data_IF_859385144020
#
_entry.id   IF_859385144020
#
_cell.length_a   1.000
_cell.length_b   1.000
_cell.length_c   1.000
_cell.angle_alpha   90.00
_cell.angle_beta   90.00
_cell.angle_gamma   90.00
#
_symmetry.space_group_name_H-M   'P 1'
#
loop_
_entity.id
_entity.type
_entity.pdbx_description
1 polymer ?
#
# COMPACT_ATOMS: atom_id res chain seq x y z
N UNK A 1 6.06 5.32 -14.14
CA UNK A 1 4.77 4.62 -13.24
C UNK A 1 3.83 6.15 -13.18
N UNK A 2 2.29 5.10 -13.25
CA UNK A 2 1.10 6.26 -13.18
C UNK A 2 0.56 5.31 -12.21
N UNK A 3 -0.02 6.18 -11.07
CA UNK A 3 -0.81 5.80 -9.95
C UNK A 3 -2.17 7.25 -10.04
N UNK A 4 -3.54 6.14 -10.03
CA UNK A 4 -4.64 7.39 -9.44
C UNK A 4 -5.49 6.73 -8.02
N UNK A 5 -5.73 7.74 -7.64
CA UNK A 5 -7.03 7.01 -6.75
C UNK A 5 -8.42 8.44 -6.71
N UNK A 6 -9.19 8.29 -6.24
CA UNK A 6 -10.24 9.77 -5.68
C UNK A 6 -10.21 10.27 -6.34
N UNK A 7 -9.74 10.65 -7.38
CA UNK A 7 -10.00 12.02 -8.51
C UNK A 7 -8.84 12.70 -9.04
N UNK A 8 -7.61 12.58 -8.61
CA UNK A 8 -6.17 12.78 -8.65
C UNK A 8 -5.44 11.97 -9.16
N UNK A 9 -4.25 12.17 -10.14
CA UNK A 9 -3.59 11.24 -10.35
C UNK A 9 -1.98 11.44 -10.33
N UNK A 10 -1.04 11.17 -10.30
CA UNK A 10 0.23 10.84 -9.85
C UNK A 10 1.10 10.53 -10.97
N UNK A 11 2.12 10.92 -11.76
CA UNK A 11 2.95 10.14 -12.87
C UNK A 11 4.41 10.54 -12.24
N UNK A 12 5.42 9.56 -12.22
CA UNK A 12 6.92 9.56 -12.04
C UNK A 12 7.57 9.75 -13.74
N UNK A 13 8.23 10.56 -14.05
CA UNK A 13 9.06 11.04 -14.98
C UNK A 13 10.28 10.54 -15.11
N UNK A 14 10.96 10.46 -16.67
CA UNK A 14 11.81 10.08 -16.45
C UNK A 14 13.13 10.67 -15.66
N UNK A 15 12.83 11.91 -16.04
CA UNK A 15 14.00 12.80 -14.65
C UNK A 15 13.83 12.47 -13.18
N UNK A 16 13.16 11.41 -12.86
CA UNK A 16 12.61 10.96 -11.33
C UNK A 16 11.75 11.90 -10.49
N UNK A 17 11.90 12.69 -11.33
CA UNK A 17 10.24 13.98 -10.96
C UNK A 17 8.79 13.51 -10.61
N UNK A 18 8.46 13.76 -9.89
CA UNK A 18 7.12 13.65 -9.67
C UNK A 18 5.97 14.79 -10.18
N UNK A 19 4.71 14.16 -11.50
CA UNK A 19 3.86 15.22 -11.96
C UNK A 19 2.42 14.85 -11.16
N UNK A 20 1.94 15.47 -10.19
CA UNK A 20 0.43 15.23 -10.18
C UNK A 20 -0.64 15.93 -11.18
N UNK A 21 -2.01 15.61 -10.89
CA UNK A 21 -2.93 16.27 -11.26
C UNK A 21 -3.95 15.90 -10.93
N UNK A 22 -5.52 16.80 -11.69
CA UNK A 22 -6.37 16.49 -10.72
C UNK A 22 -7.17 17.89 -9.80
N UNK A 23 -8.06 16.57 -8.80
CA UNK A 23 -8.33 17.61 -7.30
C UNK A 23 -7.19 17.38 -6.31
N UNK A 24 -7.39 18.86 -6.04
CA UNK A 24 -5.76 19.15 -5.01
C UNK A 24 -6.22 19.42 -4.19
N UNK A 25 -7.42 18.47 -2.94
CA UNK A 25 -7.70 18.88 -1.76
C UNK A 25 -6.56 18.36 -0.47
N UNK A 26 -6.19 19.80 0.57
CA UNK A 26 -4.84 18.86 1.11
C UNK A 26 -3.56 18.83 0.50
N UNK A 27 -3.38 19.85 -0.64
CA UNK A 27 -2.57 19.58 -1.26
C UNK A 27 -1.80 18.28 -1.62
N UNK A 28 -2.57 17.23 -2.11
CA UNK A 28 -2.48 15.75 -2.35
C UNK A 28 -1.86 15.64 -3.79
N UNK A 29 -2.04 16.79 -4.62
CA UNK A 29 -1.46 16.67 -6.01
C UNK A 29 -0.48 17.73 -6.12
N UNK A 30 -0.05 18.29 -5.15
CA UNK A 30 1.03 19.40 -4.76
C UNK A 30 2.69 18.19 -4.65
N UNK A 31 3.08 17.54 -5.08
CA UNK A 31 4.44 16.21 -5.41
C UNK A 31 5.45 17.40 -4.92
N UNK A 32 6.04 17.22 -3.81
CA UNK A 32 7.52 17.68 -3.32
C UNK A 32 8.41 17.98 -4.42
N UNK A 33 9.78 18.88 -4.59
CA UNK A 33 10.58 18.91 -5.52
C UNK A 33 11.34 17.49 -4.82
N UNK A 34 12.03 16.92 -5.95
CA UNK A 34 12.94 15.98 -5.43
C UNK A 34 13.01 14.60 -6.55
N UNK A 35 14.08 13.77 -6.20
CA UNK A 35 13.94 12.48 -7.35
C UNK A 35 13.51 11.13 -6.68
N UNK A 36 12.80 10.82 -7.01
CA UNK A 36 11.84 9.71 -6.70
C UNK A 36 12.32 8.23 -7.82
N UNK A 37 11.75 6.88 -7.28
CA UNK A 37 12.02 5.53 -7.75
C UNK A 37 10.28 4.87 -7.56
N UNK A 38 9.59 5.53 -7.18
CA UNK A 38 7.90 5.40 -6.87
C UNK A 38 7.51 6.32 -6.26
N UNK A 39 5.99 6.29 -6.64
CA UNK A 39 4.76 7.08 -6.47
C UNK A 39 3.10 6.18 -6.14
N UNK A 40 2.95 6.63 -4.79
CA UNK A 40 1.84 5.98 -4.68
C UNK A 40 1.05 6.89 -4.29
N UNK A 41 -0.53 6.62 -5.05
CA UNK A 41 -1.73 8.04 -4.61
C UNK A 41 -2.12 7.09 -3.96
N UNK A 42 -3.00 7.59 -2.51
CA UNK A 42 -3.93 7.28 -1.41
C UNK A 42 -4.82 8.14 -1.69
N UNK A 43 -5.88 7.73 -0.88
CA UNK A 43 -7.27 8.46 -0.75
C UNK A 43 -7.53 9.61 -0.37
N UNK A 44 -6.07 9.90 0.62
CA UNK A 44 -6.33 11.49 1.25
C UNK A 44 -4.41 11.87 1.50
N UNK A 45 -3.57 11.05 0.68
CA UNK A 45 -2.35 11.41 0.89
C UNK A 45 -1.70 10.63 -0.33
N UNK A 46 -1.02 11.37 -0.68
CA UNK A 46 0.09 10.57 -1.52
C UNK A 46 1.58 9.91 -0.94
N UNK A 47 2.55 9.55 -1.34
CA UNK A 47 3.71 9.19 -0.89
C UNK A 47 4.77 8.31 -2.26
N UNK A 48 5.98 8.90 -1.89
CA UNK A 48 6.98 9.13 -2.65
C UNK A 48 8.16 7.92 -2.45
N UNK A 49 8.28 7.24 -2.77
CA UNK A 49 10.05 6.86 -2.58
C UNK A 49 11.20 7.21 -3.27
N UNK A 50 12.10 7.71 -2.81
CA UNK A 50 13.13 8.85 -3.20
C UNK A 50 14.28 8.16 -3.65
N UNK A 51 14.95 8.22 -4.29
CA UNK A 51 16.15 7.32 -4.81
C UNK A 51 17.52 7.23 -3.90
N UNK A 52 17.16 7.77 -2.57
CA UNK A 52 17.96 7.66 -1.62
C UNK A 52 17.43 6.56 -0.28
N UNK A 53 16.11 6.07 -1.12
CA UNK A 53 14.79 4.84 -0.30
C UNK A 53 14.73 5.33 1.27
N UNK A 54 15.02 7.09 1.32
CA UNK A 54 13.58 7.14 2.33
C UNK A 54 12.22 7.54 1.26
N UNK A 55 11.25 7.75 2.26
CA UNK A 55 9.95 7.75 1.57
C UNK A 55 9.65 9.25 2.28
N UNK A 56 8.33 9.98 1.04
CA UNK A 56 8.19 11.33 1.64
C UNK A 56 6.91 11.40 1.05
N UNK A 57 6.16 11.56 2.17
CA UNK A 57 4.74 12.03 1.93
C UNK A 57 4.16 13.41 2.07
N UNK A 58 3.03 13.82 1.37
CA UNK A 58 2.57 15.02 0.99
C UNK A 58 0.75 13.98 1.41
N UNK A 59 0.15 15.30 1.66
CA UNK A 59 -1.78 15.26 1.53
C UNK A 59 -2.00 16.07 3.48
N UNK A 60 -3.25 14.93 3.45
CA UNK A 60 -3.75 15.33 4.41
C UNK A 60 -3.28 14.55 5.25
N UNK A 61 -3.15 14.83 6.85
CA UNK A 61 -1.96 14.77 7.87
C UNK A 61 -2.88 14.66 9.14
N UNK A 62 -4.03 14.39 9.15
CA UNK A 62 -4.64 14.05 10.93
C UNK A 62 -4.63 13.21 11.65
N UNK A 63 -4.46 12.23 10.59
CA UNK A 63 -3.99 10.68 11.52
C UNK A 63 -2.44 10.07 11.26
N UNK A 64 -1.17 11.52 10.85
CA UNK A 64 0.31 11.17 10.75
C UNK A 64 0.52 10.27 9.83
N UNK A 65 -0.56 10.07 9.19
CA UNK A 65 0.02 9.45 7.66
C UNK A 65 0.86 10.02 6.79
N UNK A 66 1.28 10.82 6.80
CA UNK A 66 2.37 11.62 6.07
C UNK A 66 3.64 11.78 6.92
N UNK A 67 4.08 11.16 8.40
CA UNK A 67 4.71 11.46 9.18
C UNK A 67 5.98 10.13 8.75
N UNK A 68 6.44 9.52 7.84
CA UNK A 68 6.71 8.52 7.30
C UNK A 68 8.30 8.29 8.19
N UNK A 69 8.11 7.35 9.26
CA UNK A 69 9.43 6.75 9.95
C UNK A 69 10.76 6.92 8.88
N UNK A 70 11.71 7.09 10.20
CA UNK A 70 12.70 6.76 9.36
C UNK A 70 13.79 5.78 8.69
N UNK A 71 13.89 5.31 7.87
CA UNK A 71 14.65 4.45 7.32
C UNK A 71 14.86 4.39 6.06
N UNK A 72 15.00 3.08 5.52
CA UNK A 72 15.32 2.86 3.71
C UNK A 72 14.42 1.56 3.49
N UNK A 73 13.79 1.89 2.59
CA UNK A 73 12.46 1.24 1.97
C UNK A 73 12.86 0.57 0.39
N UNK A 74 12.22 -0.39 0.28
CA UNK A 74 12.08 -0.90 -1.17
C UNK A 74 11.12 -0.54 -2.02
N UNK A 75 9.85 -0.68 -1.45
CA UNK A 75 8.50 -0.49 -1.64
C UNK A 75 7.43 0.34 -0.77
N UNK A 76 6.70 0.97 -1.22
CA UNK A 76 5.72 1.92 -0.40
C UNK A 76 4.08 1.55 -1.00
N UNK A 77 3.36 1.73 -0.11
CA UNK A 77 1.85 1.58 -0.39
C UNK A 77 1.07 2.65 0.55
N UNK A 78 -0.32 3.71 0.22
CA UNK A 78 -0.78 4.21 0.72
C UNK A 78 -2.62 3.41 0.33
N UNK A 79 -3.31 3.39 2.03
CA UNK A 79 -4.28 2.99 2.47
C UNK A 79 -5.66 4.22 2.35
N UNK A 80 -6.41 4.08 3.00
CA UNK A 80 -7.12 5.05 3.50
C UNK A 80 -6.69 6.14 4.15
N UNK A 81 -6.19 5.97 5.45
CA UNK A 81 -5.84 6.64 6.58
C UNK A 81 -4.41 6.19 7.24
N UNK A 82 -3.92 5.26 6.41
CA UNK A 82 -2.84 4.86 6.54
C UNK A 82 -1.47 4.80 5.54
N UNK A 83 -0.69 4.35 5.60
CA UNK A 83 1.42 3.76 4.64
C UNK A 83 1.55 2.76 5.29
N UNK A 84 2.22 2.09 4.48
CA UNK A 84 3.23 1.01 4.58
C UNK A 84 4.00 1.15 3.85
N UNK A 85 5.22 0.75 4.73
CA UNK A 85 6.76 0.88 3.53
C UNK A 85 7.06 -0.54 3.37
N UNK A 86 8.06 -1.28 3.13
CA UNK A 86 8.49 -2.31 3.06
C UNK A 86 9.83 -1.57 2.82
N UNK A 87 10.70 -2.16 4.04
CA UNK A 87 12.23 -1.80 4.76
C UNK A 87 13.13 -2.67 3.53
N UNK A 88 14.50 -2.06 3.58
CA UNK A 88 15.72 -3.04 2.96
C UNK A 88 15.63 -4.31 3.67
N UNK A 89 15.56 -4.65 4.91
CA UNK A 89 15.41 -5.66 5.42
C UNK A 89 14.49 -7.17 5.51
N UNK A 90 13.18 -6.42 4.25
CA UNK A 90 12.33 -7.56 4.28
C UNK A 90 11.12 -7.08 5.32
N UNK A 91 11.44 -6.53 6.15
CA UNK A 91 10.38 -5.89 7.35
C UNK A 91 9.68 -4.68 6.85
N UNK A 92 8.11 -4.94 7.40
CA UNK A 92 7.18 -4.11 7.39
C UNK A 92 6.85 -3.14 8.28
N UNK A 93 6.97 -1.77 7.62
CA UNK A 93 6.89 -0.32 8.87
C UNK A 93 5.69 0.08 8.37
N UNK A 94 4.31 0.04 9.76
CA UNK A 94 3.22 1.03 8.89
C UNK A 94 3.04 2.33 10.03
N UNK A 95 2.21 2.96 9.36
CA UNK A 95 1.92 4.63 9.97
C UNK A 95 0.90 5.20 9.28
N UNK A 96 0.28 6.21 10.57
CA UNK A 96 -1.20 6.89 10.53
C UNK A 96 -1.96 6.43 11.37
N UNK A 97 -3.63 6.17 10.85
CA UNK A 97 -4.48 5.64 11.32
C UNK A 97 -4.59 4.21 12.11
N UNK A 98 -4.32 3.83 13.54
CA UNK A 98 -4.83 2.11 13.89
C UNK A 98 -5.88 2.06 14.51
N UNK A 99 -7.02 2.31 14.55
CA UNK A 99 -7.90 2.16 14.94
C UNK A 99 -8.58 0.48 14.48
N UNK A 100 -8.02 -0.01 13.60
CA UNK A 100 -8.31 -1.04 13.07
C UNK A 100 -7.26 -1.88 13.35
N UNK A 101 -6.15 -1.95 14.14
CA UNK A 101 -5.03 -2.50 14.00
C UNK A 101 -4.30 -2.31 12.71
N UNK A 102 -4.32 -1.70 11.73
CA UNK A 102 -4.29 -1.89 10.39
C UNK A 102 -2.77 -1.18 10.35
N UNK A 103 -1.95 -0.68 11.14
CA UNK A 103 -0.58 -0.42 11.34
C UNK A 103 0.39 -1.54 11.95
N UNK A 104 -0.76 -2.49 12.35
CA UNK A 104 0.08 -3.67 14.06
C UNK A 104 0.83 -4.46 12.51
N UNK A 105 1.62 -4.31 11.67
CA UNK A 105 2.53 -4.81 10.69
C UNK A 105 2.77 -6.61 11.30
N UNK A 106 2.56 -7.50 11.25
CA UNK A 106 3.02 -9.06 11.66
C UNK A 106 4.78 -9.06 11.87
N UNK A 107 5.21 -10.13 12.52
CA UNK A 107 6.93 -9.35 12.52
C UNK A 107 7.00 -10.69 11.53
N UNK A 108 8.09 -10.90 10.79
CA UNK A 108 8.68 -11.56 9.56
C UNK A 108 9.19 -11.11 8.54
N UNK A 109 9.35 -11.40 7.23
CA UNK A 109 10.01 -10.86 6.50
C UNK A 109 9.16 -11.00 4.98
N UNK A 110 8.85 -10.12 4.24
CA UNK A 110 8.33 -10.30 3.12
C UNK A 110 8.98 -9.61 1.64
N UNK A 111 7.80 -9.95 0.96
CA UNK A 111 8.48 -9.31 -0.78
C UNK A 111 7.95 -8.24 -1.50
N UNK A 112 6.29 -8.54 -0.89
CA UNK A 112 5.37 -7.61 -1.53
C UNK A 112 4.76 -6.71 -0.12
N UNK A 113 3.93 -5.85 -0.50
CA UNK A 113 3.24 -4.93 0.45
C UNK A 113 1.86 -4.42 0.06
N UNK A 114 0.53 -4.04 0.19
CA UNK A 114 -0.32 -3.78 -0.26
C UNK A 114 -1.37 -2.82 0.67
N UNK A 115 -2.30 -1.96 0.65
CA UNK A 115 -2.90 -1.62 1.93
C UNK A 115 -4.39 -1.26 0.93
N UNK A 116 -5.48 -2.07 1.74
CA UNK A 116 -6.89 -1.30 1.01
C UNK A 116 -7.30 0.02 2.11
N UNK A 117 -9.17 -0.21 2.13
CA UNK A 117 -8.93 1.45 2.81
C UNK A 117 -8.61 1.30 4.63
N UNK A 118 -8.66 -0.20 5.14
CA UNK A 118 -8.76 0.09 6.37
C UNK A 118 -7.98 -1.39 7.31
N UNK A 119 -7.32 -2.40 5.97
CA UNK A 119 -6.87 -3.44 6.01
C UNK A 119 -5.43 -3.42 5.35
N UNK A 120 -4.19 -3.76 5.33
CA UNK A 120 -3.22 -4.39 5.02
C UNK A 120 -2.78 -5.99 4.68
N UNK A 121 -1.88 -5.53 3.72
CA UNK A 121 -1.80 -7.38 3.45
C UNK A 121 0.03 -7.29 3.11
N UNK A 122 0.83 -8.29 3.40
CA UNK A 122 1.78 -8.75 2.86
C UNK A 122 2.32 -9.95 2.51
N UNK A 123 2.76 -10.01 1.60
CA UNK A 123 3.49 -11.03 0.84
C UNK A 123 4.60 -11.62 2.04
N UNK A 124 4.59 -12.41 2.36
CA UNK A 124 5.62 -13.38 2.93
C UNK A 124 7.04 -14.17 2.11
N UNK A 125 7.83 -13.84 2.20
CA UNK A 125 9.04 -14.98 1.82
C UNK A 125 9.23 -16.51 1.24
N UNK A 126 7.95 -16.90 2.42
CA UNK A 126 7.53 -18.28 2.09
C UNK A 126 6.83 -18.38 1.25
N UNK A 127 6.02 -17.18 0.44
CA UNK A 127 5.13 -17.49 -0.18
C UNK A 127 3.62 -17.18 0.01
N UNK A 128 3.33 -17.23 1.02
CA UNK A 128 2.07 -17.27 2.02
C UNK A 128 1.74 -15.96 2.08
N UNK A 129 0.10 -15.66 1.97
CA UNK A 129 -0.01 -14.43 2.09
C UNK A 129 -0.45 -13.75 4.00
N UNK A 130 -0.18 -13.02 4.44
CA UNK A 130 -0.53 -12.34 5.63
C UNK A 130 -1.44 -11.03 5.56
N UNK A 131 -2.90 -11.23 6.19
CA UNK A 131 -3.72 -9.50 6.24
C UNK A 131 -3.75 -8.85 7.63
N UNK A 132 -3.70 -7.96 8.21
CA UNK A 132 -4.15 -7.59 9.40
C UNK A 132 -5.01 -6.14 9.06
N UNK A 133 -5.68 -5.46 10.02
CA UNK A 133 -6.38 -4.77 10.30
C UNK A 133 -7.67 -4.73 10.39
N UNK A 134 -8.92 -4.09 9.62
CA UNK A 134 -10.01 -4.52 10.10
C UNK A 134 -10.90 -5.54 9.09
N UNK A 135 -11.80 -6.57 9.96
CA UNK A 135 -11.96 -8.00 9.34
C UNK A 135 -13.55 -7.92 9.38
N UNK A 136 -13.96 -6.79 9.30
CA UNK A 136 -15.86 -7.01 9.69
C UNK A 136 -16.21 -7.76 7.92
N UNK A 137 -16.00 -7.60 7.19
CA UNK A 137 -16.28 -8.42 6.01
C UNK A 137 -15.09 -9.73 5.52
N UNK A 138 -14.50 -9.76 6.63
CA UNK A 138 -13.52 -11.44 6.02
C UNK A 138 -12.51 -10.38 5.14
N UNK A 139 -11.71 -9.15 4.96
CA UNK A 139 -10.73 -8.85 4.15
C UNK A 139 -9.50 -9.25 4.90
N UNK A 140 -9.48 -10.12 5.88
CA UNK A 140 -8.02 -10.28 6.53
C UNK A 140 -8.58 -12.16 6.92
N UNK A 141 -9.17 -12.78 6.05
CA UNK A 141 -9.42 -14.17 5.75
C UNK A 141 -8.81 -14.97 4.32
N UNK A 142 -7.61 -14.36 4.38
CA UNK A 142 -6.66 -14.94 3.37
C UNK A 142 -6.87 -16.52 3.22
N UNK A 143 -6.82 -17.03 1.64
CA UNK A 143 -7.35 -18.36 1.57
C UNK A 143 -5.75 -18.97 1.94
N UNK A 144 -5.57 -19.86 2.52
CA UNK A 144 -4.54 -20.42 2.16
C UNK A 144 -3.68 -21.32 1.43
N UNK A 145 -2.11 -21.16 0.69
CA UNK A 145 -1.55 -21.92 -0.05
C UNK A 145 -0.67 -20.33 -0.29
N UNK A 146 0.18 -20.89 -1.57
CA UNK A 146 1.10 -20.16 -1.88
C UNK A 146 1.02 -19.41 -3.44
N UNK A 147 1.93 -17.95 -3.51
CA UNK A 147 1.46 -16.59 -4.08
C UNK A 147 2.53 -16.31 -4.17
N UNK A 148 2.73 -15.48 -5.99
CA UNK A 148 3.27 -14.53 -6.09
C UNK A 148 3.29 -13.03 -6.55
N UNK A 149 1.79 -12.47 -5.83
CA UNK A 149 1.39 -11.43 -6.24
C UNK A 149 -0.13 -11.33 -5.10
N UNK A 150 0.03 -10.16 -4.89
CA UNK A 150 -1.23 -9.53 -3.81
C UNK A 150 -1.47 -8.27 -3.72
N UNK A 151 -2.67 -7.48 -3.95
CA UNK A 151 -3.39 -6.56 -4.06
C UNK A 151 -4.39 -6.41 -3.61
N UNK A 152 -4.68 -5.19 -2.89
CA UNK A 152 -6.05 -4.56 -2.16
C UNK A 152 -6.36 -3.50 -2.82
N UNK A 153 -7.75 -3.66 -2.73
CA UNK A 153 -9.01 -2.39 -2.73
C UNK A 153 -8.94 -2.22 -1.63
N UNK A 154 -10.70 -1.50 -1.52
CA UNK A 154 -11.08 -0.44 -0.20
C UNK A 154 -11.12 -1.60 1.19
N UNK A 155 -12.00 -2.51 0.37
CA UNK A 155 -12.66 -3.99 1.13
C UNK A 155 -12.36 -4.96 0.57
N UNK A 156 -11.23 -4.88 -0.44
CA UNK A 156 -11.59 -6.68 -0.68
C UNK A 156 -9.68 -6.77 -0.99
N UNK A 157 -9.06 -7.88 -1.17
CA UNK A 157 -7.48 -8.30 -1.51
C UNK A 157 -7.81 -9.70 -2.42
N UNK A 158 -7.14 -9.47 -3.47
CA UNK A 158 -6.54 -10.67 -4.30
C UNK A 158 -5.34 -11.16 -4.74
N UNK A 159 -4.91 -12.57 -4.76
CA UNK A 159 -4.21 -12.85 -4.82
C UNK A 159 -3.82 -13.62 -5.92
N UNK A 160 -2.15 -13.46 -6.45
CA UNK A 160 -1.87 -14.75 -7.47
C UNK A 160 -1.33 -16.14 -7.41
N UNK A 161 -2.03 -16.81 -7.10
CA UNK A 161 -1.23 -18.34 -7.05
C UNK A 161 -0.15 -18.50 -7.75
N UNK A 162 0.89 -19.46 -7.54
CA UNK A 162 1.75 -20.11 -8.36
C UNK A 162 1.34 -20.93 -9.45
N UNK A 163 0.02 -21.61 -9.15
CA UNK A 163 -0.37 -21.89 -10.74
C UNK A 163 -1.33 -21.15 -11.35
N UNK A 164 -0.89 -19.80 -11.37
CA UNK A 164 -1.55 -18.69 -12.33
C UNK A 164 -2.91 -18.28 -12.24
N UNK A 165 -3.48 -18.81 -11.02
CA UNK A 165 -5.19 -18.93 -10.63
C UNK A 165 -5.37 -17.25 -9.69
N UNK A 166 -6.19 -16.37 -9.74
CA UNK A 166 -6.33 -15.59 -8.86
C UNK A 166 -7.48 -16.17 -8.08
N UNK A 167 -7.34 -15.48 -6.98
CA UNK A 167 -8.45 -15.70 -5.76
C UNK A 167 -8.05 -14.91 -4.83
N UNK A 168 -9.73 -14.39 -4.57
CA UNK A 168 -10.10 -12.73 -3.68
C UNK A 168 -10.98 -13.42 -2.25
N UNK A 169 -10.87 -12.23 -1.78
CA UNK A 169 -11.28 -12.26 -0.45
C UNK A 169 -11.83 -10.92 -0.02
N UNK A 170 -12.47 -11.31 1.28
CA UNK A 170 -13.36 -9.80 1.54
C UNK A 170 -14.29 -9.51 1.11
N UNK A 171 -15.01 -8.13 1.52
CA UNK A 171 -16.32 -7.93 1.21
C UNK A 171 -17.63 -8.75 0.82
N UNK A 172 -17.60 -10.33 1.22
CA UNK A 172 -18.47 -11.25 1.33
C UNK A 172 -17.90 -12.15 0.06
N UNK A 173 -17.08 -13.32 -0.18
CA UNK A 173 -16.87 -14.19 -1.13
C UNK A 173 -17.57 -15.54 -1.69
N UNK A 174 -17.89 -15.93 -2.82
CA UNK A 174 -17.04 -16.15 -3.62
C UNK A 174 -17.55 -15.76 -5.09
N UNK A 175 -16.60 -15.27 -6.03
CA UNK A 175 -16.35 -15.51 -7.62
C UNK A 175 -15.26 -16.30 -7.27
N UNK A 176 -15.26 -17.11 -8.07
CA UNK A 176 -14.47 -18.06 -8.88
C UNK A 176 -14.13 -17.86 -9.72
N UNK A 177 -13.27 -17.15 -10.35
CA UNK A 177 -13.10 -16.86 -12.26
C UNK A 177 -11.98 -18.01 -12.67
N UNK A 178 -12.91 -19.24 -12.74
CA UNK A 178 -12.47 -20.49 -13.87
C UNK A 178 -12.02 -20.23 -14.85
#
# INVERSE_FOLDING_TARGET
>A
AVTAREHYSCGLRTDATIACWGWNANDRADAPPGTFTAIVAGAWHSCGLRTNSSITCWGRNYDDQTDAPPGTFTAITTGGHHSCGLRTDATITCWGRNDDDQTDAPPGTFTAITTGGHHSCGLRTDATITCWGRNDEGQTDEPPGTFTAVTSGAGRSCGLRNDATIICWGYYAPIRIS
#
